data_IF_008967661750
#
_entry.id   IF_008967661750
#
_cell.length_a   1.000
_cell.length_b   1.000
_cell.length_c   1.000
_cell.angle_alpha   90.00
_cell.angle_beta   90.00
_cell.angle_gamma   90.00
#
_symmetry.space_group_name_H-M   'P 1'
#
loop_
_entity.id
_entity.type
_entity.pdbx_description
1 polymer ?
#
# COMPACT_ATOMS: atom_id res chain seq x y z
N UNK A 1 -36.64 14.19 15.52
CA UNK A 1 -36.87 13.07 14.65
C UNK A 1 -35.00 12.41 14.35
N UNK A 2 -34.50 11.79 14.80
CA UNK A 2 -33.02 11.15 14.86
C UNK A 2 -32.62 9.89 13.82
N UNK A 3 -32.07 10.58 12.93
CA UNK A 3 -31.58 9.65 11.78
C UNK A 3 -30.18 8.93 12.43
N UNK A 4 -29.69 7.55 11.85
CA UNK A 4 -29.14 7.13 12.60
C UNK A 4 -27.94 7.03 11.49
N UNK A 5 -26.86 7.26 11.90
CA UNK A 5 -25.23 7.51 11.26
C UNK A 5 -25.00 6.01 11.29
N UNK A 6 -25.10 5.42 10.39
CA UNK A 6 -24.19 3.92 10.37
C UNK A 6 -22.79 4.26 9.16
N UNK A 7 -21.73 4.36 10.63
CA UNK A 7 -20.58 4.05 10.28
C UNK A 7 -20.87 2.40 9.62
N UNK A 8 -20.31 2.10 8.77
CA UNK A 8 -19.68 0.32 8.57
C UNK A 8 -18.23 1.04 8.46
N UNK A 9 -17.78 0.20 9.55
CA UNK A 9 -16.47 -0.48 9.86
C UNK A 9 -16.15 -1.73 9.28
N UNK A 10 -16.28 -1.30 7.82
CA UNK A 10 -15.45 -2.94 7.09
C UNK A 10 -14.08 -3.35 7.85
N UNK A 11 -14.06 -4.04 8.85
CA UNK A 11 -12.74 -4.53 9.49
C UNK A 11 -12.19 -5.67 8.04
N UNK A 12 -11.34 -5.58 7.69
CA UNK A 12 -9.97 -6.74 6.93
C UNK A 12 -10.31 -7.50 7.72
N UNK A 13 -11.45 -8.58 7.27
CA UNK A 13 -11.60 -10.29 7.89
C UNK A 13 -10.45 -10.83 6.72
N UNK A 14 -8.89 -10.82 7.40
CA UNK A 14 -7.99 -11.80 6.85
C UNK A 14 -8.89 -13.28 6.97
N UNK A 15 -9.52 -13.76 6.38
CA UNK A 15 -10.07 -15.07 5.88
C UNK A 15 -9.07 -15.80 5.59
N UNK A 16 -7.91 -16.27 6.48
CA UNK A 16 -6.78 -17.34 5.95
C UNK A 16 -6.81 -18.18 7.57
N UNK A 17 -8.37 -19.49 7.06
CA UNK A 17 -8.31 -20.70 7.85
C UNK A 17 -6.66 -21.01 7.89
N UNK A 18 -6.01 -22.11 8.87
CA UNK A 18 -5.14 -22.73 8.80
C UNK A 18 -5.04 -23.56 7.57
N UNK A 19 -4.29 -23.51 6.28
CA UNK A 19 -4.43 -24.49 5.58
C UNK A 19 -2.94 -24.76 5.55
N UNK A 20 -2.07 -25.18 6.61
CA UNK A 20 -0.86 -25.83 6.86
C UNK A 20 -0.15 -26.12 5.66
N UNK A 21 0.50 -25.40 4.89
CA UNK A 21 1.62 -26.46 3.71
C UNK A 21 2.57 -25.48 4.41
N UNK A 22 3.02 -27.39 4.63
CA UNK A 22 4.61 -27.12 4.92
C UNK A 22 5.34 -26.12 4.43
N UNK A 23 6.11 -25.34 4.88
CA UNK A 23 6.59 -24.33 4.29
C UNK A 23 8.05 -24.82 4.48
N UNK A 24 8.45 -25.50 4.04
CA UNK A 24 10.33 -26.02 3.64
C UNK A 24 11.17 -24.63 3.67
N UNK A 25 11.50 -24.02 4.65
CA UNK A 25 12.91 -23.25 4.24
C UNK A 25 13.30 -23.46 3.70
N UNK A 26 13.36 -23.38 2.19
CA UNK A 26 14.63 -23.21 1.34
C UNK A 26 14.50 -21.27 0.95
N UNK A 27 15.78 -20.94 1.55
CA UNK A 27 15.39 -19.35 1.96
C UNK A 27 15.80 -19.18 -0.07
N UNK A 28 14.74 -18.82 -0.19
CA UNK A 28 14.28 -18.51 -1.77
C UNK A 28 15.03 -17.02 -1.90
N UNK A 29 15.62 -16.51 -3.24
CA UNK A 29 15.91 -15.32 -3.21
C UNK A 29 15.25 -14.59 -3.64
N UNK A 30 13.94 -15.23 -4.01
CA UNK A 30 12.90 -14.81 -4.87
C UNK A 30 11.67 -14.92 -4.00
N UNK A 31 10.72 -13.48 -3.64
CA UNK A 31 9.85 -13.17 -2.97
C UNK A 31 8.91 -12.40 -4.15
N UNK A 32 7.48 -13.37 -3.48
CA UNK A 32 6.41 -12.64 -4.62
C UNK A 32 5.50 -12.82 -3.05
N UNK A 33 4.85 -11.07 -3.70
CA UNK A 33 3.08 -10.63 -2.89
C UNK A 33 1.87 -10.30 -3.79
N UNK A 34 1.25 -10.47 -3.21
CA UNK A 34 -0.06 -10.71 -4.11
C UNK A 34 -1.16 -9.47 -3.03
N UNK A 35 -1.74 -8.56 -3.12
CA UNK A 35 -2.52 -7.55 -2.69
C UNK A 35 -3.69 -7.49 -3.27
N UNK A 36 -5.05 -8.03 -2.69
CA UNK A 36 -6.55 -7.59 -3.29
C UNK A 36 -6.67 -6.55 -2.17
N UNK A 37 -7.65 -5.72 -2.91
CA UNK A 37 -8.65 -4.48 -1.99
C UNK A 37 -9.48 -4.61 -2.79
N UNK A 38 -10.50 -4.67 -1.96
CA UNK A 38 -12.20 -4.24 -2.40
C UNK A 38 -12.65 -2.88 -1.35
N UNK A 39 -13.07 -1.92 -2.48
CA UNK A 39 -13.54 -1.02 -1.55
C UNK A 39 -15.09 -0.48 -2.30
N UNK A 40 -15.81 -0.38 -1.19
CA UNK A 40 -17.20 0.30 -1.54
C UNK A 40 -17.62 1.90 -0.64
N UNK A 41 -17.87 2.77 -1.59
CA UNK A 41 -17.96 4.00 -1.05
C UNK A 41 -19.30 4.68 -1.01
N UNK A 42 -19.89 5.26 -0.11
CA UNK A 42 -20.82 6.68 -0.33
C UNK A 42 -19.99 7.89 -0.02
N UNK A 43 -20.52 8.94 -0.60
CA UNK A 43 -20.04 10.05 -0.13
C UNK A 43 -21.21 10.95 -0.68
N UNK A 44 -22.15 11.81 0.25
CA UNK A 44 -22.55 13.06 0.25
C UNK A 44 -21.74 14.40 0.27
N UNK A 45 -21.67 14.75 -1.05
CA UNK A 45 -21.06 16.34 -1.06
C UNK A 45 -21.94 17.48 -1.46
N UNK A 46 -21.82 18.41 -0.64
CA UNK A 46 -23.29 19.62 -0.63
C UNK A 46 -22.75 20.00 -1.82
N UNK A 47 -23.66 20.25 -2.91
CA UNK A 47 -24.08 20.84 -4.42
C UNK A 47 -23.89 19.69 -5.24
N UNK A 48 -23.53 18.54 -5.03
CA UNK A 48 -23.53 17.16 -5.81
C UNK A 48 -24.78 16.03 -5.61
N UNK A 49 -24.52 15.50 -6.54
CA UNK A 49 -25.85 14.17 -6.48
C UNK A 49 -24.46 13.52 -5.48
N UNK A 50 -24.96 12.42 -4.61
CA UNK A 50 -24.06 11.51 -4.12
C UNK A 50 -23.73 10.32 -4.80
N UNK A 51 -22.23 10.31 -4.21
CA UNK A 51 -21.37 9.76 -5.26
C UNK A 51 -20.74 8.58 -4.40
N UNK A 52 -21.58 7.02 -4.95
CA UNK A 52 -21.47 5.83 -5.03
C UNK A 52 -20.50 4.95 -5.62
N UNK A 53 -19.55 4.40 -5.14
CA UNK A 53 -18.24 3.90 -5.93
C UNK A 53 -18.30 2.54 -5.06
N UNK A 54 -17.88 1.12 -6.56
CA UNK A 54 -16.82 0.10 -5.79
C UNK A 54 -15.99 0.31 -6.29
N UNK A 55 -14.92 -0.39 -6.15
CA UNK A 55 -13.60 -0.54 -6.58
C UNK A 55 -12.98 -1.77 -5.97
N UNK A 56 -11.93 -2.12 -6.99
CA UNK A 56 -11.15 -3.54 -7.27
C UNK A 56 -9.54 -3.06 -7.34
N UNK A 57 -8.77 -3.29 -6.60
CA UNK A 57 -7.41 -3.77 -6.86
C UNK A 57 -6.70 -4.59 -6.96
N UNK A 58 -6.39 -5.06 -7.28
CA UNK A 58 -5.33 -5.87 -7.64
C UNK A 58 -3.62 -6.12 -7.80
N UNK A 59 -2.71 -6.41 -6.69
CA UNK A 59 -1.13 -5.78 -7.29
C UNK A 59 -0.43 -7.34 -6.78
N UNK A 60 0.55 -7.52 -8.03
CA UNK A 60 1.01 -8.68 -8.55
C UNK A 60 2.81 -7.95 -7.88
N UNK A 61 3.59 -8.72 -7.05
CA UNK A 61 4.68 -8.04 -6.81
C UNK A 61 5.38 -9.40 -6.81
N UNK A 62 7.09 -9.02 -7.10
CA UNK A 62 7.94 -10.25 -6.93
C UNK A 62 9.23 -9.29 -6.63
N UNK A 63 9.82 -9.97 -5.93
CA UNK A 63 11.39 -9.57 -5.49
C UNK A 63 12.01 -10.41 -5.71
N UNK A 64 13.72 -9.95 -5.89
CA UNK A 64 14.83 -10.75 -6.32
C UNK A 64 15.95 -9.85 -5.10
N UNK A 65 16.34 -11.15 -4.36
CA UNK A 65 17.63 -10.62 -3.92
C UNK A 65 18.85 -10.99 -4.12
N UNK A 66 19.52 -10.08 -4.70
CA UNK A 66 20.93 -10.25 -5.94
C UNK A 66 21.72 -10.69 -5.04
N UNK A 67 21.83 -10.25 -3.79
CA UNK A 67 22.87 -10.35 -2.92
C UNK A 67 22.49 -9.84 -1.35
N UNK A 68 23.43 -10.40 -0.25
CA UNK A 68 22.92 -9.88 0.87
C UNK A 68 22.75 -8.38 1.09
N UNK A 69 23.33 -7.93 0.51
CA UNK A 69 23.32 -5.83 0.59
C UNK A 69 21.99 -5.34 -0.72
N UNK A 70 21.60 -6.09 -1.35
CA UNK A 70 21.16 -5.51 -2.45
C UNK A 70 19.98 -6.44 -3.14
N UNK A 71 18.69 -5.89 -2.91
CA UNK A 71 17.30 -6.67 -3.60
C UNK A 71 16.86 -5.18 -4.72
N UNK A 72 16.12 -6.26 -5.66
CA UNK A 72 15.75 -5.55 -6.61
C UNK A 72 13.97 -6.64 -6.81
N UNK A 73 12.98 -4.99 -7.11
CA UNK A 73 11.61 -5.73 -7.28
C UNK A 73 10.61 -4.67 -8.09
N UNK A 74 10.06 -5.25 -8.02
CA UNK A 74 8.62 -4.61 -8.78
C UNK A 74 7.14 -5.15 -8.70
N UNK A 75 6.23 -4.35 -8.90
CA UNK A 75 5.10 -4.64 -8.91
C UNK A 75 3.99 -3.97 -9.82
N UNK A 76 2.97 -4.90 -10.64
CA UNK A 76 2.24 -4.84 -10.97
C UNK A 76 1.03 -4.12 -10.97
N UNK A 77 0.16 -3.32 -11.11
CA UNK A 77 -1.34 -2.80 -10.21
C UNK A 77 -1.98 -2.84 -11.58
N UNK A 78 -3.65 -4.06 -11.17
CA UNK A 78 -4.87 -3.71 -11.99
C UNK A 78 -5.70 -3.09 -10.88
N UNK A 79 -6.20 -1.60 -11.45
CA UNK A 79 -7.39 -1.28 -10.90
C UNK A 79 -8.97 -1.96 -11.82
N UNK A 80 -9.76 -1.59 -11.21
CA UNK A 80 -11.19 -1.81 -11.99
C UNK A 80 -12.39 -0.47 -10.74
N UNK A 81 -12.93 -0.06 -11.27
CA UNK A 81 -14.27 0.78 -10.68
C UNK A 81 -15.60 0.82 -11.23
N UNK A 82 -16.45 1.06 -10.78
CA UNK A 82 -17.67 1.25 -11.11
C UNK A 82 -17.49 2.85 -11.81
N UNK A 83 -16.51 3.51 -11.44
CA UNK A 83 -16.69 5.09 -12.03
C UNK A 83 -15.69 5.03 -12.87
N UNK A 84 -15.87 5.94 -13.84
CA UNK A 84 -15.33 6.33 -15.32
C UNK A 84 -13.80 7.08 -14.80
N UNK A 85 -12.88 6.37 -15.38
CA UNK A 85 -11.76 7.48 -15.49
C UNK A 85 -11.88 8.95 -15.95
N UNK A 86 -12.95 9.82 -16.50
CA UNK A 86 -13.59 11.05 -16.74
C UNK A 86 -13.57 11.61 -16.14
N UNK A 87 -14.51 10.90 -14.82
CA UNK A 87 -14.65 11.85 -13.39
C UNK A 87 -13.75 11.92 -12.33
N UNK A 88 -12.58 11.22 -12.76
CA UNK A 88 -11.03 11.33 -11.47
C UNK A 88 -11.11 12.76 -11.39
N UNK A 89 -10.76 13.56 -12.61
CA UNK A 89 -10.25 14.88 -12.54
C UNK A 89 -11.40 15.96 -11.23
N UNK A 90 -12.50 15.37 -11.83
CA UNK A 90 -13.36 15.88 -10.58
C UNK A 90 -13.73 15.73 -9.66
N UNK A 91 -13.24 14.41 -9.03
CA UNK A 91 -13.77 13.60 -7.77
C UNK A 91 -12.02 13.87 -7.26
N UNK A 92 -11.21 14.01 -7.76
CA UNK A 92 -9.61 14.41 -7.29
C UNK A 92 -8.58 13.23 -7.15
N UNK A 93 -9.16 12.21 -7.90
CA UNK A 93 -8.30 10.72 -7.41
C UNK A 93 -7.75 11.19 -8.40
N UNK A 94 -6.52 10.42 -7.08
CA UNK A 94 -4.94 10.36 -7.48
C UNK A 94 -4.71 8.99 -8.54
N UNK A 95 -5.35 8.46 -8.66
CA UNK A 95 -5.59 7.04 -9.28
C UNK A 95 -6.61 7.23 -10.84
N UNK A 96 -6.23 6.22 -11.75
CA UNK A 96 -7.50 5.63 -12.78
C UNK A 96 -7.75 4.84 -11.91
N UNK A 97 -9.48 5.08 -11.98
CA UNK A 97 -10.26 3.98 -12.00
C UNK A 97 -10.51 2.73 -12.64
N UNK A 98 -10.25 2.54 -14.03
CA UNK A 98 -9.88 1.28 -14.71
C UNK A 98 -8.48 1.49 -15.25
N UNK A 99 -7.31 0.61 -14.80
CA UNK A 99 -6.08 0.67 -15.43
C UNK A 99 -5.58 -0.42 -15.10
N UNK A 100 -4.24 -0.78 -16.07
CA UNK A 100 -3.63 -1.56 -15.60
C UNK A 100 -2.08 -1.15 -15.75
N UNK A 101 -0.80 -0.70 -14.76
CA UNK A 101 0.11 -0.33 -14.72
C UNK A 101 1.46 -0.51 -14.13
N UNK A 102 2.58 0.06 -14.18
CA UNK A 102 3.56 -0.21 -13.38
C UNK A 102 3.19 0.23 -12.02
N UNK A 103 3.06 -0.53 -11.05
CA UNK A 103 3.02 -0.12 -9.56
C UNK A 103 4.24 0.79 -8.68
N UNK A 104 4.97 -0.06 -8.66
CA UNK A 104 6.42 -0.40 -8.00
C UNK A 104 7.39 -0.48 -8.49
N UNK A 105 8.34 -0.33 -8.69
CA UNK A 105 9.79 -0.52 -9.14
C UNK A 105 11.16 0.33 -8.57
N UNK A 106 11.91 -1.19 -7.94
CA UNK A 106 12.46 -0.12 -6.75
C UNK A 106 13.96 -1.17 -6.52
N UNK A 107 14.65 -0.59 -6.07
CA UNK A 107 16.22 -1.17 -5.88
C UNK A 107 16.09 -0.33 -4.19
N UNK A 108 16.48 -2.26 -3.64
CA UNK A 108 16.68 -1.40 -1.74
C UNK A 108 18.65 -2.03 -1.89
N UNK A 109 19.40 -1.31 -1.34
CA UNK A 109 20.96 -1.35 -0.42
C UNK A 109 20.58 -1.23 0.81
N UNK A 110 20.53 -2.76 1.47
CA UNK A 110 21.33 -3.12 2.58
C UNK A 110 22.41 -2.68 3.17
N UNK A 111 23.05 -1.59 3.43
CA UNK A 111 24.25 -1.19 4.11
C UNK A 111 24.91 -1.69 5.33
N UNK A 112 23.92 -1.59 6.29
CA UNK A 112 24.00 -2.44 7.53
C UNK A 112 22.39 -2.92 7.86
N UNK A 113 22.13 -4.13 8.87
CA UNK A 113 21.23 -4.57 9.04
C UNK A 113 20.24 -3.33 9.81
N UNK A 114 20.60 -2.16 9.91
CA UNK A 114 19.83 -0.95 10.69
C UNK A 114 19.40 0.20 9.62
N UNK A 115 20.20 0.17 8.32
CA UNK A 115 20.18 1.07 7.31
C UNK A 115 20.04 0.82 6.01
N UNK A 116 18.83 0.81 5.28
CA UNK A 116 18.20 0.72 4.15
C UNK A 116 18.20 1.71 3.79
N UNK A 117 18.84 1.86 2.02
CA UNK A 117 18.25 3.16 0.98
C UNK A 117 17.63 2.29 -0.14
N UNK A 118 16.81 3.17 -0.31
CA UNK A 118 15.48 2.59 -1.22
C UNK A 118 15.48 3.63 -2.47
N UNK A 119 16.24 3.23 -3.96
CA UNK A 119 15.88 4.06 -5.17
C UNK A 119 14.97 3.15 -6.13
N UNK A 120 13.94 4.25 -6.68
CA UNK A 120 12.96 4.14 -7.54
C UNK A 120 11.56 4.61 -7.19
N UNK A 121 10.85 3.99 -8.03
CA UNK A 121 9.19 4.12 -7.51
C UNK A 121 8.59 2.87 -6.47
N UNK A 122 8.25 3.85 -5.02
CA UNK A 122 8.00 2.69 -4.07
C UNK A 122 6.66 4.08 -3.16
N UNK A 123 6.65 2.89 -1.61
CA UNK A 123 5.60 3.55 -1.11
C UNK A 123 6.66 4.54 -0.35
N UNK A 124 5.99 5.66 0.08
CA UNK A 124 6.87 6.64 1.32
C UNK A 124 6.66 6.22 2.71
N UNK A 125 8.26 5.93 3.27
CA UNK A 125 8.33 5.12 4.26
C UNK A 125 8.06 6.25 5.43
N UNK A 126 7.41 7.45 4.98
CA UNK A 126 7.52 8.27 6.34
C UNK A 126 5.62 7.82 6.50
N UNK A 127 5.73 7.41 7.97
CA UNK A 127 3.85 7.27 8.33
C UNK A 127 3.17 8.99 8.81
N UNK A 128 2.42 9.66 7.70
CA UNK A 128 2.19 10.47 7.84
C UNK A 128 0.68 10.45 7.90
N UNK A 129 -0.26 11.71 8.36
CA UNK A 129 -1.64 11.88 8.19
C UNK A 129 -2.38 11.87 7.13
N UNK A 130 -3.54 11.06 6.89
CA UNK A 130 -4.10 11.11 5.45
C UNK A 130 -4.18 12.43 4.84
N UNK A 131 -4.52 13.96 5.43
CA UNK A 131 -4.78 15.34 5.43
C UNK A 131 -2.98 15.66 4.84
N UNK A 132 -1.55 14.84 5.09
CA UNK A 132 -0.53 15.33 4.73
C UNK A 132 0.07 14.27 3.15
N UNK A 133 -0.34 13.49 3.59
CA UNK A 133 -0.24 12.34 2.41
C UNK A 133 -1.16 11.08 2.08
N UNK A 134 -1.50 11.36 1.01
CA UNK A 134 -2.09 9.86 0.20
C UNK A 134 -1.38 8.79 0.61
N UNK A 135 -1.66 8.02 1.11
CA UNK A 135 -0.95 6.37 1.25
C UNK A 135 -1.36 5.76 -0.15
N UNK A 136 -1.82 6.15 -1.25
CA UNK A 136 -1.99 5.56 -2.44
C UNK A 136 -0.88 5.96 -3.73
N UNK A 137 -0.75 6.74 -3.60
CA UNK A 137 0.49 7.83 -4.02
C UNK A 137 2.18 7.38 -4.13
N UNK A 138 2.95 6.80 -5.31
CA UNK A 138 3.66 6.59 -5.11
C UNK A 138 4.95 7.20 -5.57
N UNK A 139 5.93 7.85 -4.59
CA UNK A 139 6.55 8.67 -5.19
C UNK A 139 7.63 7.49 -5.50
N UNK A 140 8.59 8.75 -6.80
CA UNK A 140 9.32 8.28 -7.44
C UNK A 140 10.90 9.18 -7.05
N UNK A 141 11.84 8.67 -6.30
CA UNK A 141 13.00 8.95 -5.51
C UNK A 141 14.13 8.02 -4.59
N UNK A 142 14.70 8.67 -3.89
CA UNK A 142 15.35 8.19 -3.09
C UNK A 142 15.01 8.37 -1.48
N UNK A 143 14.84 7.46 -1.10
CA UNK A 143 14.51 7.31 1.06
C UNK A 143 16.04 6.45 1.23
N UNK A 144 16.06 6.84 2.25
CA UNK A 144 17.24 6.30 3.81
C UNK A 144 16.52 6.23 5.08
N UNK A 145 16.30 4.72 5.05
CA UNK A 145 15.27 4.55 6.57
C UNK A 145 16.96 3.92 7.22
N UNK A 146 17.27 4.35 8.42
CA UNK A 146 18.01 4.39 9.50
C UNK A 146 17.61 4.31 11.00
N UNK A 147 18.05 2.42 11.62
CA UNK A 147 17.39 2.45 13.07
C UNK A 147 18.66 2.55 14.37
N UNK A 148 18.51 3.07 15.09
CA UNK A 148 18.93 3.34 16.21
C UNK A 148 18.73 3.09 17.49
N UNK A 149 18.63 2.12 18.14
CA UNK A 149 18.70 1.92 19.61
C UNK A 149 18.86 3.56 20.55
N UNK A 150 17.85 3.89 20.78
CA UNK A 150 17.17 4.64 22.04
C UNK A 150 17.53 4.55 23.01
N UNK A 151 18.33 4.31 23.93
CA UNK A 151 18.32 3.43 25.46
C UNK A 151 16.76 3.28 25.82
N UNK A 152 16.98 2.58 26.89
CA UNK A 152 15.62 2.19 27.91
C UNK A 152 15.44 3.54 28.73
N UNK A 153 14.63 3.72 28.18
CA UNK A 153 13.72 5.12 29.13
C UNK A 153 13.41 4.48 30.42
N UNK A 154 14.08 4.30 31.51
CA UNK A 154 13.97 3.92 32.92
C UNK A 154 12.64 5.30 33.54
N UNK A 155 11.46 5.12 32.68
CA UNK A 155 10.97 6.39 33.20
C UNK A 155 10.07 5.22 34.44
N UNK A 156 10.90 5.50 35.98
CA UNK A 156 10.32 5.44 36.92
C UNK A 156 11.27 5.47 38.15
N UNK A 157 11.76 6.49 38.78
CA UNK A 157 12.60 6.90 39.76
C UNK A 157 11.39 8.07 40.05
#
# INVERSE_FOLDING_TARGET
>A
MLKPVVGCLIGAMCAGGPVLWAQEDSQSSWSTSTDLRLRAESTDVPGRDEIERLRARLRLGVSYLVSDQLEVGGALRASVGSDDNIDNRRNLDNERSDAIGVDRLWMRWYASPDWVVTLGKDDLPLSLSPLLWDEDLRPIGVSSDAHWAVGDFDGMT
#
